data_IF_812153211075
#
_entry.id   IF_812153211075
#
_cell.length_a   1.000
_cell.length_b   1.000
_cell.length_c   1.000
_cell.angle_alpha   90.00
_cell.angle_beta   90.00
_cell.angle_gamma   90.00
#
_symmetry.space_group_name_H-M   'P 1'
#
loop_
_entity.id
_entity.type
_entity.pdbx_description
1 polymer ?
#
# COMPACT_ATOMS: atom_id res chain seq x y z
N UNK A 1 -34.52 4.50 -22.53
CA UNK A 1 -34.83 3.75 -21.66
C UNK A 1 -34.33 4.54 -20.79
N UNK A 2 -34.71 4.96 -19.34
CA UNK A 2 -33.33 6.06 -18.59
C UNK A 2 -32.28 5.48 -17.89
N UNK A 3 -31.34 5.89 -18.21
CA UNK A 3 -29.97 5.90 -16.60
C UNK A 3 -30.52 5.88 -15.64
N UNK A 4 -30.19 4.76 -14.85
CA UNK A 4 -29.81 4.76 -13.21
C UNK A 4 -28.83 5.03 -13.08
N UNK A 5 -28.86 6.06 -12.00
CA UNK A 5 -27.14 6.61 -11.34
C UNK A 5 -27.57 5.46 -10.18
N UNK A 6 -26.41 4.76 -10.15
CA UNK A 6 -26.30 3.91 -8.77
C UNK A 6 -25.40 4.77 -8.29
N UNK A 7 -25.90 5.25 -6.79
CA UNK A 7 -25.02 6.09 -6.05
C UNK A 7 -24.48 4.89 -5.17
N UNK A 8 -23.21 4.97 -5.28
CA UNK A 8 -22.00 3.62 -4.54
C UNK A 8 -21.45 4.87 -3.57
N UNK A 9 -22.58 4.40 -1.82
CA UNK A 9 -21.59 4.27 -0.70
C UNK A 9 -20.85 3.72 -0.52
N UNK A 10 -19.47 4.07 -0.52
CA UNK A 10 -18.44 3.53 -0.42
C UNK A 10 -18.10 2.61 0.99
N UNK A 11 -18.56 1.38 1.02
CA UNK A 11 -18.12 0.52 2.80
C UNK A 11 -16.74 0.91 3.50
N UNK A 12 -15.75 2.33 3.12
CA UNK A 12 -14.50 2.75 3.74
C UNK A 12 -15.13 3.39 5.01
N UNK A 13 -16.27 4.58 4.88
CA UNK A 13 -16.58 4.97 6.02
C UNK A 13 -17.13 4.26 7.15
N UNK A 14 -17.03 2.82 7.91
CA UNK A 14 -17.98 2.66 8.91
C UNK A 14 -17.01 2.77 10.15
N UNK A 15 -15.62 2.90 10.21
CA UNK A 15 -14.70 1.70 11.31
C UNK A 15 -14.13 3.54 12.11
N UNK A 16 -13.72 4.58 11.08
CA UNK A 16 -13.18 5.77 11.30
C UNK A 16 -13.99 6.64 12.62
N UNK A 17 -15.46 5.80 12.52
CA UNK A 17 -16.34 6.82 13.22
C UNK A 17 -16.32 6.02 14.97
N UNK A 18 -15.42 5.44 15.42
CA UNK A 18 -15.77 4.77 16.57
C UNK A 18 -14.27 4.91 17.18
N UNK A 19 -13.26 5.53 16.92
CA UNK A 19 -12.07 6.17 17.88
C UNK A 19 -12.33 7.42 17.97
N UNK A 20 -12.44 8.56 17.89
CA UNK A 20 -12.31 9.51 18.46
C UNK A 20 -13.80 10.38 19.02
N UNK A 21 -14.54 9.81 20.26
CA UNK A 21 -15.63 10.73 20.98
C UNK A 21 -15.03 11.22 22.40
N UNK A 22 -14.72 12.53 22.82
CA UNK A 22 -14.30 13.41 23.86
C UNK A 22 -12.75 13.80 23.49
N UNK A 23 -13.08 14.75 23.79
CA UNK A 23 -12.06 15.73 23.99
C UNK A 23 -12.47 17.50 24.43
N UNK A 24 -12.87 17.88 25.80
CA UNK A 24 -13.92 19.23 25.79
C UNK A 24 -12.88 20.47 25.60
N UNK A 25 -13.47 21.60 24.66
CA UNK A 25 -13.46 22.33 24.64
C UNK A 25 -13.88 23.47 26.15
N UNK A 26 -12.50 23.99 26.57
CA UNK A 26 -12.59 24.90 27.70
C UNK A 26 -10.54 25.35 27.90
N UNK A 27 -10.56 26.71 28.09
CA UNK A 27 -11.25 27.86 28.40
C UNK A 27 -10.01 28.82 28.31
N UNK A 28 -10.44 30.39 27.87
CA UNK A 28 -9.52 31.70 27.59
C UNK A 28 -9.01 31.65 29.32
N UNK A 29 -7.33 32.29 29.16
CA UNK A 29 -6.71 32.86 29.73
C UNK A 29 -5.13 33.18 29.14
N UNK A 30 -4.88 34.83 29.98
CA UNK A 30 -3.90 35.41 29.02
C UNK A 30 -2.48 35.50 29.23
N UNK A 31 -1.84 35.95 28.46
CA UNK A 31 -0.31 36.35 28.79
C UNK A 31 0.81 35.72 29.60
N UNK A 32 1.87 34.43 29.07
CA UNK A 32 3.16 34.42 29.30
C UNK A 32 3.83 34.66 27.66
N UNK A 33 4.76 35.69 27.66
CA UNK A 33 6.61 35.78 27.12
C UNK A 33 6.64 34.06 27.04
N UNK A 34 6.87 33.57 25.59
CA UNK A 34 7.95 32.49 25.22
C UNK A 34 8.13 33.08 24.00
N UNK A 35 9.72 32.92 23.68
CA UNK A 35 9.84 33.51 22.70
C UNK A 35 9.92 32.60 21.74
N UNK A 36 8.73 33.05 20.34
CA UNK A 36 8.61 32.13 19.60
C UNK A 36 9.55 32.27 18.89
N UNK A 37 10.86 31.17 18.70
CA UNK A 37 11.69 30.52 17.97
C UNK A 37 10.90 30.27 16.94
N UNK A 38 10.31 31.10 15.81
CA UNK A 38 10.14 30.48 14.80
C UNK A 38 10.94 29.30 14.11
N UNK A 39 10.62 28.20 14.58
CA UNK A 39 10.99 26.82 14.03
C UNK A 39 10.22 26.68 12.31
N UNK A 40 10.95 27.54 11.56
CA UNK A 40 10.32 26.58 10.39
C UNK A 40 10.16 25.22 10.00
N UNK A 41 8.94 24.63 10.53
CA UNK A 41 8.23 23.53 10.31
C UNK A 41 8.62 23.73 8.46
N UNK A 42 9.46 22.83 8.29
CA UNK A 42 9.15 22.16 7.14
C UNK A 42 8.20 21.38 6.61
N UNK A 43 7.75 21.75 6.22
CA UNK A 43 6.24 21.54 5.73
C UNK A 43 6.29 20.03 5.07
N UNK A 44 7.58 19.22 5.15
CA UNK A 44 8.21 18.03 4.15
C UNK A 44 8.50 17.33 5.47
N UNK A 45 8.89 17.77 6.64
CA UNK A 45 9.19 16.30 7.81
C UNK A 45 8.06 16.15 7.89
N UNK A 46 8.95 14.70 8.88
CA UNK A 46 7.99 13.60 9.28
C UNK A 46 7.48 14.08 10.39
N UNK A 47 5.74 13.65 10.45
CA UNK A 47 4.89 13.80 11.65
C UNK A 47 5.61 13.56 12.92
N UNK A 48 4.97 14.58 14.07
CA UNK A 48 5.94 14.23 15.08
C UNK A 48 5.81 12.65 16.12
N UNK A 49 4.67 12.66 15.75
CA UNK A 49 4.34 10.99 16.56
C UNK A 49 4.59 9.65 15.68
N UNK A 50 5.11 10.38 14.64
CA UNK A 50 5.84 9.15 14.01
C UNK A 50 7.12 8.49 14.36
N UNK A 51 6.79 7.08 14.68
CA UNK A 51 7.67 5.89 15.14
C UNK A 51 8.93 5.82 14.27
N UNK A 52 9.99 5.27 14.41
CA UNK A 52 10.76 5.40 13.79
C UNK A 52 10.96 3.43 13.45
N UNK A 53 11.52 3.37 12.13
CA UNK A 53 10.84 2.14 11.70
C UNK A 53 12.45 1.74 11.25
N UNK A 54 12.54 0.19 11.14
CA UNK A 54 13.48 -0.54 10.82
C UNK A 54 15.34 -0.01 11.83
N UNK A 55 14.81 -0.09 12.76
CA UNK A 55 16.12 0.04 13.95
C UNK A 55 16.55 1.46 13.95
N UNK A 56 15.68 2.39 13.52
CA UNK A 56 15.83 3.92 14.57
C UNK A 56 15.97 5.55 13.16
N UNK A 57 15.58 4.40 11.69
CA UNK A 57 15.44 5.04 10.55
C UNK A 57 13.97 5.74 10.67
N UNK A 58 14.25 6.92 10.31
CA UNK A 58 12.79 8.02 9.70
C UNK A 58 12.35 6.90 8.66
N UNK A 59 11.21 6.90 8.75
CA UNK A 59 10.13 6.34 7.65
C UNK A 59 10.26 7.17 6.10
N UNK A 60 10.48 8.34 5.88
CA UNK A 60 10.75 8.76 4.80
C UNK A 60 12.13 8.90 4.01
N UNK A 61 13.11 8.11 5.14
CA UNK A 61 14.67 8.12 4.39
C UNK A 61 14.76 6.49 3.96
N UNK A 62 13.31 5.93 4.05
CA UNK A 62 13.49 4.91 2.74
C UNK A 62 13.39 5.13 1.72
N UNK A 63 12.99 6.02 1.15
CA UNK A 63 13.00 6.59 0.10
C UNK A 63 14.00 7.53 -0.33
N UNK A 64 14.84 7.44 -1.46
CA UNK A 64 16.32 7.92 -1.59
C UNK A 64 15.91 9.29 -1.62
N UNK A 65 17.40 10.38 -1.53
CA UNK A 65 17.31 11.34 -0.86
C UNK A 65 16.63 12.64 -2.56
N UNK A 66 17.45 11.89 -3.76
CA UNK A 66 17.51 12.21 -4.98
C UNK A 66 15.61 12.17 -5.15
N UNK A 67 15.33 11.15 -4.94
CA UNK A 67 13.53 11.06 -5.34
C UNK A 67 12.54 11.65 -4.45
N UNK A 68 13.24 11.79 -3.58
CA UNK A 68 12.00 13.03 -2.50
C UNK A 68 12.91 14.08 -2.71
N UNK A 69 13.01 14.81 -3.25
CA UNK A 69 13.72 15.85 -3.71
C UNK A 69 12.59 16.30 -4.95
N UNK A 70 12.45 15.45 -6.27
CA UNK A 70 11.53 15.46 -7.33
C UNK A 70 10.44 14.98 -6.57
N UNK A 71 9.79 13.94 -5.59
CA UNK A 71 8.47 14.25 -5.46
C UNK A 71 8.00 15.47 -4.63
N UNK A 72 8.92 16.26 -3.66
CA UNK A 72 8.22 17.19 -3.12
C UNK A 72 8.83 18.72 -4.34
N UNK A 73 9.18 18.37 -5.47
CA UNK A 73 9.10 19.60 -6.59
C UNK A 73 8.42 19.10 -7.42
N UNK A 74 7.72 17.92 -7.38
CA UNK A 74 6.14 17.81 -8.56
C UNK A 74 5.43 18.97 -8.11
N UNK A 75 4.60 18.59 -9.16
CA UNK A 75 3.04 19.82 -9.35
C UNK A 75 1.60 19.11 -8.03
N UNK A 76 2.25 17.92 -8.25
CA UNK A 76 1.05 16.84 -8.12
C UNK A 76 0.89 16.95 -5.93
N UNK A 77 2.44 16.81 -5.78
CA UNK A 77 2.83 17.09 -4.13
C UNK A 77 2.69 18.09 -4.00
N UNK A 78 2.44 19.48 -4.57
CA UNK A 78 2.47 20.92 -3.95
C UNK A 78 0.78 20.97 -4.07
N UNK A 79 0.14 20.57 -4.68
CA UNK A 79 -1.70 20.91 -5.15
C UNK A 79 -1.95 19.76 -4.33
N UNK A 80 -2.21 18.44 -4.55
CA UNK A 80 -2.75 17.14 -4.17
C UNK A 80 -2.12 16.64 -2.90
N UNK A 81 -1.20 16.89 -2.30
CA UNK A 81 -0.60 16.20 -1.49
C UNK A 81 -0.23 17.41 -0.10
N UNK A 82 -0.56 18.17 -0.24
CA UNK A 82 -0.32 18.99 0.73
C UNK A 82 -1.57 19.48 1.42
N UNK A 83 -1.33 18.99 2.99
CA UNK A 83 -2.37 19.10 4.03
C UNK A 83 -3.14 17.69 4.22
N UNK A 84 -2.65 16.85 3.28
CA UNK A 84 -3.59 15.18 3.41
C UNK A 84 -3.04 15.05 4.56
N UNK A 85 -4.21 14.48 5.35
CA UNK A 85 -4.49 13.21 5.85
C UNK A 85 -4.54 12.12 5.98
N UNK A 86 -5.12 11.39 6.75
CA UNK A 86 -4.94 9.50 6.51
C UNK A 86 -6.62 9.42 6.24
N UNK A 87 -7.48 10.63 6.11
CA UNK A 87 -8.82 10.12 5.74
C UNK A 87 -8.61 10.76 4.57
N UNK A 88 -8.22 11.49 4.30
CA UNK A 88 -8.36 12.11 2.71
C UNK A 88 -7.54 11.55 1.72
N UNK A 89 -6.75 10.66 2.27
CA UNK A 89 -5.50 9.94 1.07
C UNK A 89 -6.16 8.80 0.82
N UNK A 90 -7.50 8.50 1.02
CA UNK A 90 -8.27 7.40 0.57
C UNK A 90 -9.14 7.38 -0.70
N UNK A 91 -9.01 9.19 -0.68
CA UNK A 91 -10.35 9.90 -1.99
C UNK A 91 -9.04 10.30 -3.03
N UNK A 92 -7.58 10.34 -2.12
CA UNK A 92 -6.79 10.11 -3.77
C UNK A 92 -5.73 8.93 -4.21
N UNK A 93 -6.00 8.33 -3.60
CA UNK A 93 -5.80 6.66 -3.49
C UNK A 93 -6.82 6.19 -4.86
N UNK A 94 -8.13 6.31 -4.85
CA UNK A 94 -8.82 5.89 -5.88
C UNK A 94 -8.81 6.18 -6.96
N UNK A 95 -8.54 7.74 -6.84
CA UNK A 95 -7.76 8.46 -8.48
C UNK A 95 -6.81 7.66 -9.00
N UNK A 96 -6.09 6.69 -8.59
CA UNK A 96 -4.71 6.06 -9.03
C UNK A 96 -5.27 5.37 -10.55
N UNK A 97 -4.28 5.59 -11.45
CA UNK A 97 -4.63 4.80 -12.98
C UNK A 97 -2.94 4.09 -12.89
N UNK A 98 -2.31 4.22 -12.69
CA UNK A 98 -1.05 3.79 -12.84
C UNK A 98 -0.09 3.80 -11.66
N UNK A 99 0.84 2.43 -11.14
CA UNK A 99 1.49 2.48 -10.44
C UNK A 99 2.67 2.38 -10.97
N UNK A 100 3.98 2.79 -10.13
CA UNK A 100 5.58 3.31 -10.54
C UNK A 100 6.38 3.90 -9.70
N UNK A 101 7.19 3.97 -10.32
CA UNK A 101 8.30 5.17 -9.31
C UNK A 101 8.56 6.26 -10.36
N UNK A 102 9.63 6.32 -10.74
CA UNK A 102 9.69 7.64 -11.95
C UNK A 102 9.77 7.68 -13.44
N UNK A 103 8.75 8.60 -14.01
CA UNK A 103 9.08 8.09 -15.52
C UNK A 103 9.76 8.96 -16.02
N UNK A 104 9.95 9.02 -17.60
CA UNK A 104 10.18 10.46 -18.51
C UNK A 104 12.37 10.56 -18.28
N UNK A 105 12.47 11.31 -19.37
CA UNK A 105 14.12 11.97 -19.43
C UNK A 105 14.58 13.11 -18.36
N UNK A 106 13.20 13.34 -17.61
CA UNK A 106 13.27 14.42 -16.40
C UNK A 106 12.81 13.58 -15.09
N UNK A 107 12.70 12.18 -14.85
CA UNK A 107 12.47 11.53 -13.48
C UNK A 107 11.49 12.20 -12.89
N UNK A 108 10.51 12.12 -13.60
CA UNK A 108 9.11 12.76 -13.07
C UNK A 108 8.67 11.55 -12.23
N UNK A 109 8.34 12.15 -11.09
CA UNK A 109 7.60 10.98 -10.03
C UNK A 109 6.14 10.51 -10.44
N UNK A 110 5.85 9.61 -10.18
CA UNK A 110 4.60 9.01 -10.35
C UNK A 110 3.76 9.63 -9.83
N UNK A 111 1.92 9.45 -9.30
CA UNK A 111 1.07 10.24 -8.44
C UNK A 111 1.16 9.13 -7.60
N UNK A 112 1.46 7.59 -8.14
CA UNK A 112 1.17 6.49 -6.87
C UNK A 112 2.62 6.87 -5.82
N UNK A 113 4.18 6.95 -6.06
CA UNK A 113 5.14 7.27 -5.50
C UNK A 113 5.20 8.54 -4.66
N UNK A 114 4.28 9.37 -4.84
CA UNK A 114 3.99 10.70 -4.37
C UNK A 114 2.93 10.75 -3.43
N UNK A 115 1.79 9.89 -3.07
CA UNK A 115 1.09 9.37 -2.10
C UNK A 115 1.36 8.17 -1.00
N UNK A 116 2.76 7.14 -1.93
CA UNK A 116 3.33 6.50 -1.12
C UNK A 116 4.18 6.86 -0.04
N UNK A 117 5.24 7.92 -0.36
CA UNK A 117 5.74 9.02 0.78
C UNK A 117 5.44 10.30 1.28
N UNK A 118 3.70 10.28 1.01
CA UNK A 118 2.93 10.66 1.98
C UNK A 118 2.44 9.55 3.08
N UNK A 119 2.11 8.18 2.88
CA UNK A 119 2.00 7.46 3.93
C UNK A 119 2.74 7.56 4.59
N UNK A 120 4.00 7.39 4.01
CA UNK A 120 5.49 7.69 5.10
C UNK A 120 5.55 8.43 5.93
N UNK A 121 4.93 9.69 5.45
CA UNK A 121 5.16 10.49 6.07
C UNK A 121 4.50 10.67 7.04
N UNK A 122 3.15 10.21 6.96
CA UNK A 122 1.62 10.21 7.91
C UNK A 122 1.96 9.16 9.43
N UNK A 123 2.33 7.94 8.57
CA UNK A 123 2.56 6.74 9.41
C UNK A 123 1.01 6.62 9.53
N UNK A 124 -0.04 5.97 8.65
CA UNK A 124 -1.17 5.30 9.59
C UNK A 124 -0.90 4.19 10.05
N UNK A 125 -1.77 3.33 11.21
CA UNK A 125 -1.99 2.58 11.85
C UNK A 125 -2.29 1.49 10.73
N UNK A 126 -1.37 0.20 11.31
CA UNK A 126 -1.95 -1.13 10.76
C UNK A 126 -2.81 -1.66 10.32
N UNK A 127 -3.94 -1.59 10.74
CA UNK A 127 -5.44 -1.55 10.69
C UNK A 127 -5.81 -0.44 9.43
N UNK A 128 -5.56 0.43 9.17
CA UNK A 128 -6.07 1.26 8.02
C UNK A 128 -4.78 0.48 6.81
N UNK A 129 -3.75 0.35 7.04
CA UNK A 129 -3.36 -0.35 5.77
C UNK A 129 -3.56 -2.17 5.75
N UNK A 130 -3.94 -2.34 6.03
CA UNK A 130 -4.87 -3.42 6.41
C UNK A 130 -5.93 -3.79 5.41
N UNK A 131 -7.01 -2.41 5.89
CA UNK A 131 -8.21 -2.56 4.98
C UNK A 131 -8.12 -1.82 3.65
N UNK A 132 -6.61 -0.78 3.11
CA UNK A 132 -6.00 -1.02 2.00
C UNK A 132 -5.76 -2.11 1.02
N UNK A 133 -5.58 -3.52 1.85
CA UNK A 133 -5.18 -4.91 1.16
C UNK A 133 -6.21 -5.31 0.81
N UNK A 134 -7.07 -4.88 2.10
CA UNK A 134 -8.68 -6.07 1.95
C UNK A 134 -9.37 -5.66 0.78
N UNK A 135 -9.12 -4.72 0.09
CA UNK A 135 -9.74 -3.88 -0.54
C UNK A 135 -10.40 -4.75 -2.13
N UNK A 136 -11.06 -5.23 -2.22
CA UNK A 136 -11.52 -5.76 -3.39
C UNK A 136 -11.86 -4.91 -4.79
N UNK A 137 -12.01 -3.48 -4.38
CA UNK A 137 -12.93 -2.73 -5.32
C UNK A 137 -11.69 -1.82 -6.31
N UNK A 138 -10.70 -1.28 -4.84
CA UNK A 138 -10.10 -0.37 -5.95
C UNK A 138 -8.09 -0.85 -6.07
N UNK A 139 -8.19 -2.08 -6.80
CA UNK A 139 -6.98 -2.82 -7.27
C UNK A 139 -5.63 -1.55 -6.59
N UNK A 140 -5.85 -0.09 -7.16
CA UNK A 140 -4.34 0.37 -6.60
C UNK A 140 -4.24 0.88 -5.61
N UNK A 141 -5.18 0.88 -4.48
CA UNK A 141 -5.40 1.09 -3.60
C UNK A 141 -4.25 0.09 -2.70
N UNK A 142 -5.14 -1.25 -3.03
CA UNK A 142 -4.45 -2.59 -2.62
C UNK A 142 -2.61 -2.71 -3.08
N UNK A 143 -2.60 -2.08 -4.26
CA UNK A 143 -0.82 -2.40 -4.59
C UNK A 143 -0.52 -1.33 -3.41
N UNK A 144 -0.89 0.13 -3.03
CA UNK A 144 -0.58 1.44 -2.89
C UNK A 144 -0.17 0.53 -1.23
N UNK A 145 -0.96 -0.27 -0.28
CA UNK A 145 -1.14 -0.88 0.95
C UNK A 145 0.20 -1.95 1.26
N UNK A 146 0.07 -2.61 -0.32
CA UNK A 146 1.11 -3.65 -0.11
C UNK A 146 2.66 -3.17 -0.19
N UNK A 147 2.77 -2.03 -1.16
CA UNK A 147 4.15 -1.47 -1.03
C UNK A 147 4.45 -1.18 0.38
N UNK A 148 3.40 -0.05 1.02
CA UNK A 148 3.91 0.46 2.24
C UNK A 148 4.24 -0.50 3.13
N UNK A 149 2.94 -1.58 3.29
CA UNK A 149 3.41 -2.76 4.34
C UNK A 149 4.75 -3.35 4.26
N UNK A 150 5.04 -3.62 2.69
CA UNK A 150 6.47 -4.04 2.30
C UNK A 150 7.79 -2.99 2.79
N UNK A 151 7.41 -1.73 3.15
CA UNK A 151 8.31 -0.79 3.39
C UNK A 151 8.97 -0.62 5.03
N UNK A 152 7.59 -0.17 5.51
CA UNK A 152 7.32 -0.79 7.17
C UNK A 152 7.26 -1.26 8.12
N UNK A 153 6.15 -2.45 7.78
CA UNK A 153 5.37 -3.49 8.48
C UNK A 153 6.55 -4.80 8.97
N UNK A 154 6.74 -5.43 9.80
CA UNK A 154 7.26 -6.58 10.64
C UNK A 154 7.36 -7.78 9.38
N UNK A 155 8.51 -8.30 9.42
CA UNK A 155 8.05 -9.78 8.90
C UNK A 155 6.99 -10.20 8.61
N UNK A 156 6.71 -10.76 10.05
CA UNK A 156 5.43 -11.51 10.06
C UNK A 156 4.40 -11.01 9.48
N UNK A 157 3.72 -9.59 9.77
CA UNK A 157 2.41 -8.72 9.39
C UNK A 157 3.01 -8.80 7.76
N UNK A 158 3.95 -8.74 7.38
CA UNK A 158 4.24 -8.42 5.71
C UNK A 158 3.85 -9.79 4.85
N UNK A 159 4.27 -11.03 5.43
CA UNK A 159 4.15 -12.53 4.64
C UNK A 159 2.52 -12.72 5.36
N UNK A 160 1.74 -12.60 6.07
CA UNK A 160 0.82 -12.46 6.68
C UNK A 160 -0.68 -11.79 5.88
N UNK A 161 -0.30 -10.72 5.16
CA UNK A 161 -1.12 -9.72 4.79
C UNK A 161 -0.79 -10.05 2.96
N UNK A 162 0.29 -10.04 2.89
CA UNK A 162 1.08 -10.08 1.26
C UNK A 162 0.51 -11.36 0.87
N UNK A 163 0.51 -12.36 1.13
CA UNK A 163 0.29 -14.04 0.77
C UNK A 163 -0.89 -14.01 0.19
N UNK A 164 -2.34 -13.70 0.91
CA UNK A 164 -3.34 -13.36 0.06
C UNK A 164 -3.59 -12.86 -1.23
N UNK A 165 -2.51 -12.10 -1.93
CA UNK A 165 -2.47 -11.02 -2.68
C UNK A 165 -1.81 -12.03 -3.62
N UNK A 166 -1.29 -12.73 -3.79
CA UNK A 166 -0.89 -13.95 -4.67
C UNK A 166 -2.25 -14.39 -5.20
N UNK A 167 -3.02 -14.76 -4.80
CA UNK A 167 -4.71 -14.99 -5.53
C UNK A 167 -5.00 -14.43 -6.05
N UNK A 168 -4.82 -12.88 -6.36
CA UNK A 168 -5.02 -12.04 -7.25
C UNK A 168 -5.12 -11.55 -8.77
N UNK A 169 -5.63 -12.04 -9.21
CA UNK A 169 -4.62 -11.89 -11.22
C UNK A 169 -5.53 -10.59 -11.25
N UNK A 170 -5.93 -9.60 -10.85
CA UNK A 170 -6.49 -8.10 -11.45
C UNK A 170 -5.33 -7.84 -12.21
N UNK A 171 -5.23 -7.35 -13.40
CA UNK A 171 -4.81 -6.49 -14.29
C UNK A 171 -4.53 -5.28 -14.10
N UNK A 172 -2.60 -4.42 -13.78
CA UNK A 172 -2.67 -2.99 -13.49
C UNK A 172 -2.24 -2.75 -14.31
N UNK A 173 -1.83 -1.69 -14.63
CA UNK A 173 -0.77 -0.79 -15.37
C UNK A 173 0.62 -0.49 -14.75
N UNK A 174 1.40 -0.52 -14.69
CA UNK A 174 2.95 -0.45 -14.78
C UNK A 174 3.43 0.59 -15.35
N UNK A 175 3.97 1.61 -15.21
CA UNK A 175 4.72 2.52 -15.58
C UNK A 175 5.93 2.58 -14.88
N UNK A 176 6.81 2.15 -16.44
CA UNK A 176 7.71 2.15 -16.69
C UNK A 176 8.71 3.75 -16.62
N UNK A 177 10.02 3.73 -17.20
CA UNK A 177 10.22 4.66 -17.11
C UNK A 177 10.22 5.08 -18.77
N UNK A 178 10.19 4.72 -19.66
CA UNK A 178 9.43 4.46 -21.11
C UNK A 178 8.01 3.99 -20.86
N UNK A 179 6.92 4.60 -21.50
CA UNK A 179 5.88 3.88 -21.36
C UNK A 179 5.18 3.16 -20.63
N UNK A 180 4.34 2.07 -20.95
CA UNK A 180 3.62 1.58 -19.71
C UNK A 180 3.31 -0.32 -20.05
N UNK A 181 3.74 -0.80 -19.28
CA UNK A 181 3.61 -2.66 -19.21
C UNK A 181 2.16 -2.53 -18.58
N UNK A 182 1.51 -3.88 -18.98
CA UNK A 182 0.45 -4.31 -18.00
C UNK A 182 1.36 -5.78 -17.21
N UNK A 183 1.05 -5.51 -15.77
CA UNK A 183 1.33 -6.67 -14.83
C UNK A 183 -0.45 -6.89 -14.47
N UNK A 184 0.21 -8.13 -13.39
CA UNK A 184 -0.76 -8.46 -12.51
C UNK A 184 -0.47 -7.83 -10.73
N UNK A 185 -1.25 -8.16 -10.02
CA UNK A 185 -1.31 -7.88 -8.75
C UNK A 185 -0.57 -8.86 -7.95
N UNK A 186 -0.99 -10.00 -8.12
CA UNK A 186 -0.20 -11.54 -7.99
C UNK A 186 1.29 -10.84 -8.02
N UNK A 187 2.06 -10.51 -9.42
CA UNK A 187 3.24 -10.70 -9.91
C UNK A 187 4.07 -9.58 -9.25
N UNK A 188 3.06 -8.82 -8.93
CA UNK A 188 3.56 -7.30 -7.63
C UNK A 188 3.65 -7.79 -6.54
N UNK A 189 2.70 -8.79 -5.40
CA UNK A 189 3.07 -9.36 -4.39
C UNK A 189 4.25 -10.25 -4.04
N UNK A 190 4.39 -10.80 -5.63
CA UNK A 190 5.68 -11.80 -5.69
C UNK A 190 6.81 -11.05 -5.60
N UNK A 191 6.82 -9.79 -6.35
CA UNK A 191 8.23 -9.44 -6.06
C UNK A 191 8.52 -8.41 -5.01
N UNK A 192 7.28 -7.59 -4.34
CA UNK A 192 7.68 -7.62 -2.90
C UNK A 192 7.90 -8.32 -1.95
N UNK A 193 7.42 -10.08 -2.16
CA UNK A 193 7.95 -10.83 -1.01
C UNK A 193 9.50 -11.33 -1.65
N UNK A 194 10.22 -11.46 -2.93
CA UNK A 194 11.60 -11.88 -3.08
C UNK A 194 12.32 -10.99 -3.37
N UNK A 195 11.93 -9.84 -4.49
CA UNK A 195 13.28 -8.56 -4.27
C UNK A 195 13.54 -7.90 -3.72
N UNK A 196 14.72 -7.42 -3.86
CA UNK A 196 15.42 -6.36 -2.84
C UNK A 196 15.28 -4.35 -3.34
N UNK A 197 14.91 -5.05 -5.34
CA UNK A 197 14.83 -3.40 -5.59
C UNK A 197 13.57 -3.65 -6.14
N UNK A 198 12.32 -2.79 -6.11
CA UNK A 198 11.06 -2.77 -6.91
C UNK A 198 11.09 -1.59 -6.76
N UNK A 199 10.71 -0.95 -8.20
CA UNK A 199 9.62 0.75 -8.40
C UNK A 199 10.04 1.44 -7.80
N UNK A 200 11.85 1.84 -7.96
CA UNK A 200 12.92 2.68 -7.99
C UNK A 200 12.99 2.51 -6.63
N UNK A 201 12.72 1.71 -5.87
CA UNK A 201 12.42 1.71 -4.34
C UNK A 201 13.68 0.21 -3.78
N UNK A 202 14.76 0.56 -2.57
CA UNK A 202 15.08 -0.15 -1.79
C UNK A 202 14.66 -0.31 -0.68
N UNK A 203 14.12 -1.98 -1.22
CA UNK A 203 13.25 -2.73 -0.16
C UNK A 203 14.37 -3.31 1.35
N UNK A 204 13.21 -2.60 2.20
CA UNK A 204 14.31 -3.51 3.76
C UNK A 204 14.23 -4.74 3.42
N UNK A 205 15.91 -5.52 3.87
CA UNK A 205 16.09 -6.72 3.67
C UNK A 205 14.69 -7.50 4.82
N UNK A 206 14.47 -8.73 3.96
CA UNK A 206 13.43 -9.71 4.88
C UNK A 206 13.36 -10.93 5.35
N UNK A 207 13.55 -11.27 6.56
CA UNK A 207 13.71 -13.06 6.55
C UNK A 207 13.44 -14.03 6.31
N UNK A 208 13.74 -14.94 5.41
CA UNK A 208 13.35 -15.79 5.03
C UNK A 208 12.50 -16.58 5.99
N UNK A 209 11.54 -17.08 5.06
CA UNK A 209 9.91 -17.76 5.63
C UNK A 209 10.39 -18.42 6.71
N UNK A 210 11.57 -19.56 6.26
CA UNK A 210 11.58 -21.04 7.09
C UNK A 210 12.07 -20.79 7.95
N UNK A 211 12.92 -19.32 8.81
CA UNK A 211 13.04 -19.22 9.87
C UNK A 211 12.41 -18.29 10.86
N UNK A 212 11.02 -18.01 10.18
CA UNK A 212 10.08 -17.40 11.15
C UNK A 212 9.22 -18.33 11.61
N UNK A 213 8.91 -19.28 10.32
CA UNK A 213 8.00 -20.12 11.10
C UNK A 213 8.83 -21.18 11.95
N UNK A 214 9.78 -21.49 12.36
CA UNK A 214 10.62 -21.74 13.04
C UNK A 214 10.78 -21.09 14.37
N UNK A 215 10.95 -19.84 14.21
CA UNK A 215 11.65 -18.86 15.73
C UNK A 215 10.22 -18.00 16.27
N UNK A 216 9.38 -17.54 15.27
CA UNK A 216 8.26 -17.43 15.42
C UNK A 216 6.19 -17.87 15.35
N UNK A 217 6.82 -19.06 14.64
CA UNK A 217 6.17 -19.86 14.93
C UNK A 217 4.48 -19.40 13.65
N UNK A 218 4.99 -18.74 12.59
CA UNK A 218 4.33 -18.41 11.82
C UNK A 218 3.60 -20.14 11.10
N UNK A 219 2.44 -20.27 10.42
CA UNK A 219 1.82 -20.85 10.16
C UNK A 219 2.53 -21.80 8.77
N UNK A 220 2.21 -22.88 8.43
CA UNK A 220 3.50 -23.39 6.86
C UNK A 220 2.27 -22.51 5.47
N UNK A 221 3.07 -22.04 4.71
CA UNK A 221 2.41 -21.55 3.95
C UNK A 221 1.09 -22.44 3.48
N UNK A 222 0.09 -22.10 2.58
CA UNK A 222 -0.79 -23.41 2.15
C UNK A 222 -1.36 -22.43 0.74
N UNK A 223 -1.08 -23.72 -0.09
CA UNK A 223 -0.86 -22.82 -1.64
C UNK A 223 -2.74 -22.78 -1.91
N UNK A 224 -3.24 -21.83 -2.47
CA UNK A 224 -4.46 -22.11 -3.13
C UNK A 224 -4.31 -23.11 -3.92
N UNK A 225 -3.69 -23.68 -4.88
CA UNK A 225 -3.41 -24.49 -5.97
C UNK A 225 -2.90 -25.90 -5.13
N UNK A 226 -2.77 -26.06 -3.54
CA UNK A 226 -2.38 -27.56 -3.21
C UNK A 226 -3.84 -27.90 -2.99
N UNK A 227 -4.31 -27.50 -2.52
CA UNK A 227 -5.82 -27.79 -2.28
C UNK A 227 -6.55 -28.42 -3.72
N UNK A 228 -5.86 -28.04 -4.37
CA UNK A 228 -6.72 -28.24 -6.40
C UNK A 228 -5.82 -29.49 -6.52
N UNK A 229 -4.67 -29.61 -6.62
CA UNK A 229 -3.92 -30.63 -7.06
C UNK A 229 -4.13 -32.00 -6.27
N UNK A 230 -4.52 -31.81 -4.27
CA UNK A 230 -4.85 -33.14 -3.54
C UNK A 230 -6.46 -33.48 -3.89
N UNK A 231 -7.13 -33.16 -5.01
CA UNK A 231 -8.20 -33.21 -5.32
C UNK A 231 -8.56 -34.62 -5.79
N UNK A 232 -9.12 -35.24 -5.75
CA UNK A 232 -9.14 -36.80 -6.37
C UNK A 232 -9.59 -36.14 -7.79
N UNK A 233 -8.70 -36.42 -8.92
CA UNK A 233 -9.26 -36.27 -10.77
C UNK A 233 -10.72 -37.43 -10.47
N UNK A 234 -11.36 -36.82 -10.81
CA UNK A 234 -12.66 -37.20 -11.41
C UNK A 234 -12.23 -37.41 -12.33
N UNK A 235 -11.79 -37.88 -13.26
CA UNK A 235 -11.44 -38.20 -14.73
C UNK A 235 -12.84 -39.61 -14.96
N UNK A 236 -14.19 -39.23 -15.03
CA UNK A 236 -15.12 -40.14 -15.37
C UNK A 236 -14.83 -40.04 -16.95
N UNK A 237 -13.55 -41.47 -17.37
CA UNK A 237 -13.45 -41.95 -18.55
C UNK A 237 -15.60 -42.34 -19.13
N UNK A 238 -15.89 -41.57 -19.44
CA UNK A 238 -17.55 -41.82 -20.08
C UNK A 238 -17.22 -42.76 -20.78
N UNK A 239 -17.38 -43.91 -20.98
CA UNK A 239 -17.25 -44.97 -21.83
C UNK A 239 -18.16 -44.94 -23.03
N UNK A 240 -17.97 -44.71 -24.34
CA UNK A 240 -18.15 -44.76 -25.47
C UNK A 240 -18.42 -46.05 -25.81
N UNK A 241 -19.28 -46.75 -25.70
CA UNK A 241 -19.78 -48.02 -26.06
C UNK A 241 -20.92 -47.48 -26.56
N UNK A 242 -21.12 -47.58 -28.57
CA UNK A 242 -22.24 -47.33 -28.92
C UNK A 242 -21.51 -48.37 -30.25
N UNK A 243 -22.45 -49.40 -30.37
CA UNK A 243 -22.65 -50.72 -31.45
C UNK A 243 -23.59 -49.90 -32.45
N UNK A 244 -23.50 -50.33 -33.10
CA UNK A 244 -24.39 -50.30 -34.44
C UNK A 244 -22.84 -50.31 -36.12
N UNK A 245 -22.53 -50.94 -37.03
CA UNK A 245 -23.70 -51.96 -37.93
C UNK A 245 -22.42 -52.76 -38.11
#
# INVERSE_FOLDING_TARGET
>A
MPVRRFGTTSPILPVLERHYRYLPMESQGPCCFFLLARRRTKMNATHPGAQSVHGGLNPQTLVEKIMRNRVYASVYWKEQCFGLTAETLVDKAVELAEFGGTFGGNQQPTRFLCLLLKMLQLQPELEVVRQFIENDDYKYVTVLGAVYLRLVGRPRDVYTLLEPLLSDYRKVRKRNVIGWELTHVDEIADALLHDEYYIDLALPRLVDREVLERTEGLPPRRSPLEDELDAPSDSSDSDDEKEEE
#
